data_IF_195195778377
#
_entry.id   IF_195195778377
#
_cell.length_a   1.000
_cell.length_b   1.000
_cell.length_c   1.000
_cell.angle_alpha   90.00
_cell.angle_beta   90.00
_cell.angle_gamma   90.00
#
_symmetry.space_group_name_H-M   'P 1'
#
loop_
_entity.id
_entity.type
_entity.pdbx_description
1 polymer ?
#
# COMPACT_ATOMS: atom_id res chain seq x y z
N UNK A 1 -18.57 10.82 -16.05
CA UNK A 1 -16.93 10.37 -15.87
C UNK A 1 -17.52 9.43 -14.72
N UNK A 2 -17.14 8.05 -13.99
CA UNK A 2 -17.31 7.36 -13.43
C UNK A 2 -16.32 8.01 -12.49
N UNK A 3 -16.93 8.61 -11.22
CA UNK A 3 -15.79 8.65 -10.44
C UNK A 3 -15.03 7.19 -9.41
N UNK A 4 -13.97 7.40 -9.88
CA UNK A 4 -12.94 6.48 -9.28
C UNK A 4 -13.46 6.41 -7.40
N UNK A 5 -13.57 5.47 -6.92
CA UNK A 5 -13.85 5.29 -5.10
C UNK A 5 -11.96 5.68 -5.15
N UNK A 6 -12.13 6.77 -3.66
CA UNK A 6 -11.09 6.50 -3.29
C UNK A 6 -10.71 5.49 -2.11
N UNK A 7 -9.94 5.12 -2.36
CA UNK A 7 -9.23 3.81 -1.39
C UNK A 7 -8.47 4.14 -0.64
N UNK A 8 -8.51 3.64 0.67
CA UNK A 8 -7.72 4.09 1.83
C UNK A 8 -6.95 3.23 1.80
N UNK A 9 -5.39 3.40 2.45
CA UNK A 9 -4.39 2.89 2.51
C UNK A 9 -4.38 1.51 3.16
N UNK A 10 -5.67 1.50 4.29
CA UNK A 10 -5.86 -0.24 4.65
C UNK A 10 -6.85 -0.79 3.54
N UNK A 11 -7.50 -0.37 2.71
CA UNK A 11 -8.00 -0.84 1.78
C UNK A 11 -7.21 -1.34 0.60
N UNK A 12 -6.27 -0.37 0.12
CA UNK A 12 -5.41 -1.06 -0.77
C UNK A 12 -4.61 -2.18 -0.07
N UNK A 13 -4.46 -1.99 0.78
CA UNK A 13 -3.44 -3.28 1.96
C UNK A 13 -4.02 -4.48 1.35
N UNK A 14 -5.22 -4.58 1.82
CA UNK A 14 -6.41 -5.30 1.87
C UNK A 14 -6.61 -6.27 0.38
N UNK A 15 -6.85 -5.68 -0.52
CA UNK A 15 -6.60 -5.61 -1.87
C UNK A 15 -5.34 -6.27 -2.17
N UNK A 16 -4.53 -6.36 -1.73
CA UNK A 16 -2.91 -6.70 -2.23
C UNK A 16 -2.49 -7.72 -1.44
N UNK A 17 -2.96 -7.64 -0.19
CA UNK A 17 -3.20 -9.83 0.52
C UNK A 17 -4.12 -10.10 -0.20
N UNK A 18 -4.84 -10.19 -1.20
CA UNK A 18 -5.67 -11.23 -1.96
C UNK A 18 -4.69 -11.29 -3.43
N UNK A 19 -3.79 -10.45 -3.89
CA UNK A 19 -2.83 -11.05 -5.13
C UNK A 19 -1.69 -11.71 -4.09
N UNK A 20 -1.29 -11.99 -3.11
CA UNK A 20 -0.30 -12.47 -2.33
C UNK A 20 0.82 -11.45 -2.04
N UNK A 21 0.60 -10.31 -2.12
CA UNK A 21 1.27 -9.23 -0.77
C UNK A 21 1.23 -9.52 0.27
N UNK A 22 2.23 -9.43 1.49
CA UNK A 22 2.52 -9.42 2.41
C UNK A 22 3.21 -8.08 3.14
N UNK A 23 2.44 -7.74 3.88
CA UNK A 23 3.03 -6.61 4.87
C UNK A 23 4.28 -6.92 5.30
N UNK A 24 5.77 -6.14 4.52
CA UNK A 24 7.17 -6.59 5.23
C UNK A 24 7.27 -5.51 6.28
N UNK A 25 7.20 -4.27 5.93
CA UNK A 25 7.76 -3.34 6.71
C UNK A 25 6.92 -2.24 6.91
N UNK A 26 6.98 -1.45 7.75
CA UNK A 26 6.02 0.24 8.05
C UNK A 26 7.15 0.87 8.21
N UNK A 27 7.17 2.44 7.59
CA UNK A 27 8.25 3.36 7.80
C UNK A 27 7.47 4.50 8.34
N UNK A 28 6.46 5.03 9.12
CA UNK A 28 6.28 6.23 9.35
C UNK A 28 4.66 5.74 8.61
N UNK A 29 4.05 7.21 7.45
CA UNK A 29 3.08 6.61 7.17
C UNK A 29 3.20 5.95 5.44
N UNK A 30 4.02 5.31 5.37
CA UNK A 30 4.53 4.57 4.12
C UNK A 30 4.87 2.67 4.52
N UNK A 31 3.38 1.72 3.92
CA UNK A 31 3.86 0.42 4.12
C UNK A 31 4.71 -0.24 3.00
N UNK A 32 5.54 -0.82 3.19
CA UNK A 32 6.36 -1.51 2.39
C UNK A 32 5.33 -3.01 2.21
N UNK A 33 4.85 -3.39 0.85
CA UNK A 33 4.25 -4.76 0.82
C UNK A 33 5.45 -5.46 -0.02
N UNK A 34 5.29 -7.31 0.26
CA UNK A 34 6.11 -8.02 -0.55
C UNK A 34 5.73 -8.93 -0.84
N UNK A 35 5.54 -9.64 -1.95
CA UNK A 35 5.55 -10.83 -2.56
C UNK A 35 6.71 -11.94 -3.63
N UNK A 36 6.54 -12.86 -3.28
CA UNK A 36 7.19 -13.69 -4.30
C UNK A 36 6.41 -14.11 -5.68
N UNK A 37 7.34 -13.71 -6.53
CA UNK A 37 6.70 -14.32 -7.71
C UNK A 37 7.06 -15.65 -7.95
N UNK A 38 5.88 -16.35 -8.75
CA UNK A 38 6.13 -17.99 -9.24
C UNK A 38 8.23 -17.71 -9.68
N UNK A 39 8.62 -17.01 -10.50
CA UNK A 39 9.93 -17.46 -10.80
C UNK A 39 11.13 -17.06 -9.85
N UNK A 40 10.64 -16.61 -8.27
CA UNK A 40 11.65 -16.62 -7.27
C UNK A 40 11.80 -15.02 -7.08
N UNK A 41 11.47 -14.14 -8.21
CA UNK A 41 11.44 -12.64 -7.99
C UNK A 41 10.68 -12.28 -6.70
N UNK A 42 11.23 -11.14 -5.97
CA UNK A 42 10.86 -10.63 -5.19
C UNK A 42 10.32 -9.18 -5.56
N UNK A 43 9.09 -8.81 -5.34
CA UNK A 43 8.31 -7.71 -5.76
C UNK A 43 7.60 -6.79 -4.22
N UNK A 44 8.57 -5.72 -4.25
CA UNK A 44 8.38 -4.75 -3.02
C UNK A 44 7.64 -3.82 -3.67
N UNK A 45 5.84 -3.25 -2.92
CA UNK A 45 5.63 -2.19 -3.53
C UNK A 45 5.30 -1.61 -2.11
N UNK A 46 5.76 0.00 -2.32
CA UNK A 46 5.00 1.10 -1.33
C UNK A 46 4.20 1.83 -1.36
N UNK A 47 3.50 1.08 -0.55
CA UNK A 47 2.26 2.26 -0.24
C UNK A 47 1.93 3.72 0.72
N UNK A 48 1.93 4.50 0.10
CA UNK A 48 1.49 5.76 1.45
C UNK A 48 0.04 5.74 2.06
N UNK A 49 0.38 4.78 3.78
CA UNK A 49 -0.85 5.14 4.62
C UNK A 49 -0.90 6.48 5.27
N UNK A 50 -0.58 7.46 4.49
CA UNK A 50 -1.07 8.41 5.74
C UNK A 50 -2.50 8.86 5.18
N UNK A 51 -3.43 9.15 6.58
CA UNK A 51 -4.37 9.30 6.25
C UNK A 51 -4.42 10.84 6.00
N UNK A 52 -5.34 10.91 5.08
CA UNK A 52 -5.84 11.89 4.33
C UNK A 52 -5.46 13.57 5.19
N UNK A 53 -5.05 14.03 4.77
CA UNK A 53 -4.33 15.76 5.38
C UNK A 53 -3.14 15.56 6.46
N UNK A 54 -1.99 16.16 5.75
CA UNK A 54 -0.62 16.37 6.14
C UNK A 54 -0.88 17.72 5.51
N UNK A 55 -1.28 18.46 6.62
CA UNK A 55 -1.37 20.10 6.67
C UNK A 55 0.33 20.52 6.82
N UNK A 56 1.22 20.86 6.02
CA UNK A 56 1.97 21.80 6.22
C UNK A 56 1.62 22.64 7.35
N UNK A 57 1.39 22.55 8.61
CA UNK A 57 1.26 23.72 9.63
C UNK A 57 2.96 24.07 10.00
N UNK A 58 3.04 25.59 9.68
CA UNK A 58 4.51 26.39 9.93
C UNK A 58 5.44 26.02 10.73
#
# INVERSE_FOLDING_TARGET
MPRLRRLSGPEVIGILKGFGFAVHAQSGSHVKLRRLSPGGQKQTLTIPSCPEAWPFTR
#
